data_IF_216326276569
#
_entry.id   IF_216326276569
#
_cell.length_a   1.000
_cell.length_b   1.000
_cell.length_c   1.000
_cell.angle_alpha   90.00
_cell.angle_beta   90.00
_cell.angle_gamma   90.00
#
_symmetry.space_group_name_H-M   'P 1'
#
loop_
_entity.id
_entity.type
_entity.pdbx_description
1 polymer ?
#
# COMPACT_ATOMS: atom_id res chain seq x y z
N UNK A 1 -7.02 -7.92 -6.59
CA UNK A 1 -5.84 -7.13 -6.19
C UNK A 1 -6.63 -6.17 -5.32
N UNK A 2 -6.53 -6.54 -4.05
CA UNK A 2 -7.22 -5.58 -2.72
C UNK A 2 -5.81 -4.90 -2.28
N UNK A 3 -5.57 -3.36 -2.00
CA UNK A 3 -4.93 -2.77 -1.45
C UNK A 3 -5.02 -2.27 0.05
N UNK A 4 -4.70 -2.45 0.88
CA UNK A 4 -4.38 -2.73 2.26
C UNK A 4 -3.71 -1.03 3.07
N UNK A 5 -4.45 -0.10 3.36
CA UNK A 5 -3.39 0.88 3.62
C UNK A 5 -3.25 0.92 4.79
N UNK A 6 -2.21 1.13 5.59
CA UNK A 6 -1.31 0.96 6.55
C UNK A 6 -2.10 2.27 7.43
N UNK A 7 -2.01 2.02 9.10
CA UNK A 7 -2.06 2.85 9.62
C UNK A 7 -1.86 4.63 9.71
N UNK A 8 -0.89 4.67 9.23
CA UNK A 8 0.21 6.23 8.94
C UNK A 8 -0.61 6.94 7.94
N UNK A 9 -1.32 6.48 7.04
CA UNK A 9 -1.92 7.12 6.05
C UNK A 9 -3.47 7.45 6.25
N UNK A 10 -3.78 8.58 5.57
CA UNK A 10 -4.82 9.05 5.89
C UNK A 10 -6.23 8.13 5.39
N UNK A 11 -7.35 8.13 6.51
CA UNK A 11 -8.06 6.91 5.71
C UNK A 11 -9.27 7.15 4.89
N UNK A 12 -9.35 8.26 4.57
CA UNK A 12 -9.63 9.10 3.37
C UNK A 12 -9.33 8.50 2.21
N UNK A 13 -8.07 8.27 1.96
CA UNK A 13 -6.77 7.34 0.92
C UNK A 13 -7.59 6.68 -0.03
N UNK A 14 -7.93 5.49 1.08
CA UNK A 14 -8.60 4.47 0.54
C UNK A 14 -10.21 4.57 -0.33
N UNK A 15 -10.70 5.67 0.18
CA UNK A 15 -12.09 5.84 -0.60
C UNK A 15 -11.98 6.42 -1.42
N UNK A 16 -11.14 7.55 -1.50
CA UNK A 16 -10.24 8.28 -3.31
C UNK A 16 -10.12 7.38 -3.99
N UNK A 17 -9.28 6.51 -3.16
CA UNK A 17 -8.64 5.15 -4.28
C UNK A 17 -9.30 4.49 -5.20
N UNK A 18 -10.30 3.90 -4.33
CA UNK A 18 -11.34 3.06 -4.61
C UNK A 18 -12.50 4.17 -5.74
N UNK A 19 -12.67 4.97 -5.66
CA UNK A 19 -13.25 6.28 -6.56
C UNK A 19 -13.02 6.58 -7.68
N UNK A 20 -11.57 6.63 -7.54
CA UNK A 20 -10.60 7.18 -8.36
C UNK A 20 -10.28 6.71 -9.35
N UNK A 21 -9.98 5.65 -9.14
CA UNK A 21 -9.24 4.47 -10.06
C UNK A 21 -10.15 3.04 -9.93
N UNK A 22 -11.07 2.58 -9.31
CA UNK A 22 -12.31 1.85 -9.36
C UNK A 22 -11.46 0.56 -8.31
N UNK A 23 -10.46 0.48 -8.29
CA UNK A 23 -9.85 -0.59 -6.88
C UNK A 23 -10.00 -0.63 -6.01
N UNK A 24 -10.39 -1.97 -5.14
CA UNK A 24 -10.30 -2.05 -3.84
C UNK A 24 -9.62 -1.85 -3.31
N UNK A 25 -9.96 -0.96 -1.79
CA UNK A 25 -8.93 -0.60 -1.38
C UNK A 25 -9.69 -0.45 0.08
N UNK A 26 -8.83 -0.40 1.17
CA UNK A 26 -9.36 -1.01 2.30
C UNK A 26 -8.31 0.16 3.73
N UNK A 27 -8.69 0.21 4.40
CA UNK A 27 -7.73 0.53 6.07
C UNK A 27 -7.36 -0.70 6.29
N UNK A 28 -6.06 -0.39 7.40
CA UNK A 28 -6.40 -1.86 8.19
C UNK A 28 -7.44 -1.78 9.52
N UNK A 29 -8.05 -0.46 10.07
CA UNK A 29 -9.12 0.01 10.73
C UNK A 29 -10.21 -1.01 10.33
N UNK A 30 -10.35 -0.59 9.18
CA UNK A 30 -11.96 -1.50 8.59
C UNK A 30 -11.29 -3.19 8.74
N UNK A 31 -10.46 -3.81 8.58
CA UNK A 31 -10.15 -5.43 8.72
C UNK A 31 -9.64 -5.44 10.05
N UNK A 32 -9.42 -5.02 11.24
CA UNK A 32 -9.47 -4.84 12.40
C UNK A 32 -7.74 -5.00 12.67
N UNK A 33 -7.16 -4.29 11.86
CA UNK A 33 -5.70 -5.09 12.04
C UNK A 33 -4.60 -3.20 12.45
N UNK A 34 -5.92 -2.67 13.04
CA UNK A 34 -4.83 -1.29 13.49
C UNK A 34 -3.90 -1.04 14.38
N UNK A 35 -4.22 -1.68 15.45
CA UNK A 35 -3.51 -1.98 16.46
C UNK A 35 -2.07 -2.92 16.67
N UNK A 36 -2.34 -3.45 15.72
CA UNK A 36 -1.37 -4.68 15.31
C UNK A 36 0.04 -4.41 14.36
N UNK A 37 1.04 -5.13 15.28
CA UNK A 37 2.44 -4.94 14.90
C UNK A 37 2.40 -5.28 13.44
N UNK A 38 3.35 -4.67 12.75
CA UNK A 38 3.79 -4.99 11.38
C UNK A 38 3.86 -6.36 10.73
N UNK A 39 4.51 -7.55 11.86
CA UNK A 39 4.72 -8.56 11.33
C UNK A 39 3.34 -9.64 10.95
N UNK A 40 2.83 -8.73 12.12
CA UNK A 40 1.40 -9.99 12.03
C UNK A 40 0.32 -9.34 10.98
N UNK A 41 0.70 -7.94 10.45
CA UNK A 41 -0.01 -7.43 9.48
C UNK A 41 0.49 -7.80 8.16
N UNK A 42 1.57 -8.08 7.98
CA UNK A 42 2.21 -9.05 6.95
C UNK A 42 2.15 -10.09 6.78
N UNK A 43 2.24 -11.39 8.10
CA UNK A 43 1.59 -12.54 8.10
C UNK A 43 -0.03 -12.55 7.07
N UNK A 44 -0.65 -11.98 7.90
CA UNK A 44 -2.21 -11.69 6.89
C UNK A 44 -2.31 -11.18 5.62
N UNK A 45 -1.69 -10.44 5.26
CA UNK A 45 -1.11 -9.75 3.73
C UNK A 45 -1.00 -11.21 3.29
N UNK A 46 0.48 -12.31 3.57
CA UNK A 46 0.83 -12.93 2.79
C UNK A 46 -0.04 -14.31 2.93
N UNK A 47 -0.78 -14.63 3.49
CA UNK A 47 -1.57 -15.34 3.79
C UNK A 47 -2.76 -15.37 2.32
N UNK A 48 -2.78 -14.15 1.79
CA UNK A 48 -4.10 -13.67 1.06
C UNK A 48 -3.22 -13.99 -0.37
N UNK A 49 -2.08 -14.05 -0.52
CA UNK A 49 -1.25 -14.68 -1.48
C UNK A 49 -0.49 -13.25 -2.32
N UNK A 50 -1.17 -13.10 -3.54
CA UNK A 50 -0.44 -11.54 -4.24
C UNK A 50 -2.04 -11.25 -4.75
N UNK A 51 -3.45 -11.44 -4.36
CA UNK A 51 -4.69 -10.78 -4.12
C UNK A 51 -4.46 -9.34 -2.99
N UNK A 52 -3.15 -9.40 -2.22
CA UNK A 52 -3.44 -8.05 -1.28
C UNK A 52 -2.15 -7.24 -1.70
N UNK A 53 -2.10 -6.04 -1.60
CA UNK A 53 -0.62 -5.21 -1.86
C UNK A 53 -1.21 -4.42 -0.58
N UNK A 54 -0.08 -4.07 0.09
CA UNK A 54 0.16 -2.81 1.72
C UNK A 54 0.94 -1.96 0.79
N UNK A 55 0.14 -0.56 0.67
CA UNK A 55 0.56 0.71 0.90
C UNK A 55 1.28 0.77 2.24
N UNK A 56 2.40 1.41 2.44
CA UNK A 56 2.92 1.74 3.66
C UNK A 56 4.02 3.01 3.29
N UNK A 57 4.55 3.70 4.34
CA UNK A 57 5.45 4.55 3.98
C UNK A 57 5.94 4.03 5.42
N UNK A 58 6.57 2.70 5.50
CA UNK A 58 6.87 2.27 6.78
C UNK A 58 8.01 1.43 6.68
N UNK A 59 9.70 1.66 6.58
CA UNK A 59 10.98 1.21 5.57
C UNK A 59 10.35 -0.49 6.48
N UNK A 60 10.24 -0.35 7.61
CA UNK A 60 9.98 -1.81 8.25
C UNK A 60 9.17 -2.86 7.53
N UNK A 61 8.29 -3.00 6.80
CA UNK A 61 7.58 -3.26 5.50
C UNK A 61 8.42 -3.66 4.44
N UNK A 62 9.09 -2.90 3.90
CA UNK A 62 10.27 -3.39 2.95
C UNK A 62 11.24 -4.49 3.40
N UNK A 63 11.88 -3.92 4.96
CA UNK A 63 13.19 -4.65 5.34
C UNK A 63 12.17 -6.53 5.12
N UNK A 64 10.78 -6.87 5.41
CA UNK A 64 10.45 -7.69 5.64
C UNK A 64 10.32 -8.49 4.41
N UNK A 65 10.19 -7.62 3.64
CA UNK A 65 9.67 -8.22 1.75
C UNK A 65 11.02 -8.88 1.35
N UNK A 66 11.56 -7.61 1.82
CA UNK A 66 13.46 -8.23 1.58
C UNK A 66 13.95 -9.09 2.00
N UNK A 67 13.48 -9.36 2.88
CA UNK A 67 14.25 -10.76 4.11
C UNK A 67 13.54 -11.86 3.74
N UNK A 68 11.83 -11.98 3.93
CA UNK A 68 11.27 -13.02 3.28
C UNK A 68 10.16 -13.31 2.49
N UNK A 69 10.51 -12.26 1.29
CA UNK A 69 10.14 -12.77 -0.03
C UNK A 69 8.58 -11.95 0.20
N UNK A 70 7.81 -12.15 -1.32
CA UNK A 70 6.59 -12.34 -1.30
C UNK A 70 5.74 -13.27 -2.08
N UNK A 71 5.07 -13.53 -1.22
CA UNK A 71 3.50 -11.92 -1.44
C UNK A 71 4.00 -11.96 0.43
N UNK A 72 3.54 -10.45 0.76
CA UNK A 72 2.53 -9.52 0.37
C UNK A 72 3.35 -8.65 -0.84
N UNK A 73 2.74 -8.25 -1.90
CA UNK A 73 3.33 -6.89 -2.94
C UNK A 73 3.31 -5.82 -2.00
N UNK A 74 4.34 -4.83 -1.90
CA UNK A 74 4.42 -3.44 -1.26
C UNK A 74 4.24 -2.21 -2.31
N UNK A 75 3.36 -1.23 -2.17
CA UNK A 75 3.52 -0.08 -2.24
C UNK A 75 4.12 1.21 -1.87
N UNK A 76 5.50 1.11 -1.81
CA UNK A 76 5.74 2.00 -0.36
C UNK A 76 6.15 3.63 -0.96
N UNK A 77 5.79 4.76 -0.19
CA UNK A 77 5.86 5.97 -0.44
C UNK A 77 6.81 6.56 0.50
N UNK A 78 7.01 6.85 -0.57
CA UNK A 78 8.79 7.64 -0.27
C UNK A 78 8.58 9.33 0.04
N UNK A 79 6.76 9.99 -0.28
CA UNK A 79 7.18 11.44 -0.55
C UNK A 79 7.03 12.28 0.62
N UNK A 80 7.29 11.62 2.07
CA UNK A 80 7.50 11.77 3.35
C UNK A 80 5.83 12.87 4.11
N UNK A 81 5.80 13.75 4.78
CA UNK A 81 4.85 14.14 4.88
C UNK A 81 4.43 15.50 3.94
N UNK A 82 3.32 15.04 3.74
CA UNK A 82 2.48 16.10 2.60
C UNK A 82 1.55 16.16 2.94
N UNK A 83 0.37 17.00 2.66
CA UNK A 83 -1.18 17.28 2.72
C UNK A 83 -1.72 16.20 1.86
N UNK A 84 -2.72 15.83 2.26
CA UNK A 84 -4.16 15.09 1.66
C UNK A 84 -4.09 15.57 0.19
N UNK A 85 -4.25 16.44 0.24
CA UNK A 85 -4.39 16.99 -1.67
C UNK A 85 -3.41 16.88 -2.54
N UNK A 86 -1.72 17.20 -2.08
CA UNK A 86 -0.56 16.92 -2.52
C UNK A 86 -0.11 15.44 -2.47
N UNK A 87 -0.83 14.22 -1.84
CA UNK A 87 -0.71 13.19 -2.06
C UNK A 87 -1.65 12.72 -3.26
N UNK A 88 -3.05 12.54 -3.03
CA UNK A 88 -3.77 12.87 -4.22
C UNK A 88 -3.57 12.88 -5.35
N UNK A 89 -2.49 14.09 -5.86
CA UNK A 89 -1.75 14.74 -6.85
C UNK A 89 -0.63 13.61 -7.36
N UNK A 90 -0.16 12.76 -6.45
CA UNK A 90 1.31 12.49 -6.69
C UNK A 90 0.55 10.91 -7.29
N UNK A 91 -0.55 10.28 -6.15
CA UNK A 91 -1.29 9.13 -6.96
C UNK A 91 -1.92 9.06 -8.16
N UNK A 92 -2.44 10.73 -8.30
CA UNK A 92 -2.70 11.09 -9.55
C UNK A 92 -2.35 10.63 -11.18
N UNK A 93 -1.05 10.99 -10.95
CA UNK A 93 0.25 10.98 -11.38
C UNK A 93 1.26 9.47 -11.65
N UNK A 94 0.93 8.58 -10.47
CA UNK A 94 1.91 7.77 -10.31
C UNK A 94 1.33 6.30 -10.26
N UNK A 95 0.01 6.10 -9.85
CA UNK A 95 -0.48 5.23 -9.60
C UNK A 95 -1.07 3.93 -10.69
N UNK A 96 -1.24 4.81 -11.64
CA UNK A 96 -1.35 3.87 -13.37
C UNK A 96 -0.70 3.21 -13.60
N UNK A 97 0.51 3.68 -13.42
CA UNK A 97 1.95 2.67 -13.93
C UNK A 97 2.50 1.95 -12.66
N UNK A 98 2.06 2.39 -11.74
CA UNK A 98 2.44 1.74 -10.43
C UNK A 98 1.67 0.03 -10.08
N UNK A 99 -0.10 0.74 -10.64
CA UNK A 99 -0.56 -0.81 -10.59
C UNK A 99 0.18 -1.80 -12.02
N UNK A 100 -0.15 -1.25 -13.02
CA UNK A 100 0.13 -1.73 -13.90
C UNK A 100 2.21 -2.71 -13.26
N UNK A 101 3.00 -2.10 -12.86
CA UNK A 101 4.29 -3.09 -12.29
C UNK A 101 3.33 -3.77 -10.96
N UNK A 102 2.84 -3.82 -10.46
CA UNK A 102 2.02 -4.91 -9.79
C UNK A 102 1.63 -5.76 -10.35
N UNK A 103 0.69 -5.20 -11.30
CA UNK A 103 0.08 -6.64 -12.04
C UNK A 103 1.19 -7.72 -12.70
N UNK A 104 2.12 -6.81 -12.97
CA UNK A 104 3.37 -7.50 -13.92
C UNK A 104 4.42 -8.30 -12.99
N UNK A 105 3.81 -8.10 -11.62
CA UNK A 105 4.47 -9.06 -10.37
C UNK A 105 5.79 -8.27 -9.71
N UNK A 106 5.89 -7.46 -9.84
CA UNK A 106 6.97 -6.12 -9.33
C UNK A 106 6.34 -6.59 -7.21
N UNK A 107 7.69 -7.04 -6.56
CA UNK A 107 7.20 -7.41 -5.39
C UNK A 107 7.48 -6.07 -4.51
N UNK A 108 8.68 -4.68 -4.95
CA UNK A 108 8.00 -3.32 -3.71
C UNK A 108 7.94 -2.21 -5.21
N UNK A 109 7.15 -1.50 -5.58
CA UNK A 109 7.23 -0.40 -6.44
C UNK A 109 6.84 0.51 -5.31
N UNK A 110 7.68 1.82 -5.81
CA UNK A 110 8.14 2.93 -4.71
C UNK A 110 7.21 3.99 -5.35
N UNK A 111 6.46 4.89 -5.02
CA UNK A 111 5.98 6.30 -5.18
C UNK A 111 6.42 7.17 -4.55
N UNK A 112 7.20 8.35 -5.08
CA UNK A 112 8.15 9.38 -4.46
C UNK A 112 7.29 10.59 -5.07
N UNK A 113 8.41 11.53 -4.46
CA UNK A 113 7.82 12.64 -5.06
C UNK A 113 8.96 12.79 -6.42
N UNK A 114 7.80 13.45 -7.69
CA UNK A 114 8.19 13.51 -9.11
C UNK A 114 9.70 14.58 -8.94
#
# INVERSE_FOLDING_TARGET
>A
MIFWLNAQLPPSLAEWLSITFGVSAVTLQDIGLSDTQYIEIFNAARANGYSTVVITKDRDFIDLVIRLGSPPQILWLTCGNITNRDLQRIFTRAFPEALELLQNGENIVEIGRA
#
